data_IF_605238037356
#
_entry.id   IF_605238037356
#
_cell.length_a   1.000
_cell.length_b   1.000
_cell.length_c   1.000
_cell.angle_alpha   90.00
_cell.angle_beta   90.00
_cell.angle_gamma   90.00
#
_symmetry.space_group_name_H-M   'P 1'
#
loop_
_entity.id
_entity.type
_entity.pdbx_description
1 polymer ?
#
# COMPACT_ATOMS: atom_id res chain seq x y z
N UNK A 1 26.81 21.61 13.59
CA UNK A 1 25.91 20.69 14.15
C UNK A 1 25.54 19.88 12.96
N UNK A 2 25.23 18.65 12.31
CA UNK A 2 24.95 18.04 11.79
C UNK A 2 23.52 18.69 10.67
N UNK A 3 23.37 18.91 9.49
CA UNK A 3 22.27 19.72 9.39
C UNK A 3 20.93 18.52 9.54
N UNK A 4 20.31 19.24 10.04
CA UNK A 4 18.97 18.61 10.77
C UNK A 4 17.74 18.51 9.38
N UNK A 5 17.16 17.52 8.87
CA UNK A 5 16.03 17.50 7.71
C UNK A 5 15.01 17.07 8.31
N UNK A 6 13.91 18.33 8.02
CA UNK A 6 12.77 18.29 8.71
C UNK A 6 11.90 17.90 7.12
N UNK A 7 11.04 16.93 7.60
CA UNK A 7 9.72 16.31 6.20
C UNK A 7 8.55 16.76 6.40
N UNK A 8 8.41 17.63 5.60
CA UNK A 8 7.06 18.24 5.84
C UNK A 8 6.25 18.08 4.33
N UNK A 9 5.02 18.52 4.63
CA UNK A 9 3.75 18.55 3.24
C UNK A 9 3.30 19.29 3.17
N UNK A 10 2.52 19.57 1.86
CA UNK A 10 1.18 20.57 2.22
C UNK A 10 -0.22 19.31 1.15
N UNK A 11 -0.83 19.31 2.09
CA UNK A 11 -1.96 18.33 1.81
C UNK A 11 -3.10 19.10 1.80
N UNK A 12 -3.38 18.79 0.75
CA UNK A 12 -4.56 19.28 -0.34
C UNK A 12 -5.98 18.22 -0.03
N UNK A 13 -7.12 18.57 0.40
CA UNK A 13 -8.08 17.95 0.18
C UNK A 13 -8.67 18.67 -1.01
N UNK A 14 -9.42 17.63 -2.36
CA UNK A 14 -9.74 18.13 -3.31
C UNK A 14 -10.99 17.03 -3.81
N UNK A 15 -12.21 18.31 -4.42
CA UNK A 15 -12.95 17.46 -4.75
C UNK A 15 -13.35 16.50 -5.78
N UNK A 16 -12.16 17.21 -6.94
CA UNK A 16 -11.90 16.42 -8.31
C UNK A 16 -10.83 15.59 -8.38
N UNK A 17 -10.30 14.97 -9.37
CA UNK A 17 -9.03 14.76 -10.14
C UNK A 17 -8.81 15.85 -10.76
N UNK A 18 -7.22 15.47 -10.54
CA UNK A 18 -5.82 16.64 -10.33
C UNK A 18 -4.87 16.32 -11.35
N UNK A 19 -4.60 17.08 -11.44
CA UNK A 19 -3.28 17.21 -11.92
C UNK A 19 -2.27 16.81 -11.09
N UNK A 20 -1.75 15.60 -11.61
CA UNK A 20 0.20 14.90 -10.17
C UNK A 20 1.13 15.32 -10.36
N UNK A 21 1.47 16.01 -11.55
CA UNK A 21 2.95 16.85 -11.63
C UNK A 21 2.71 18.27 -12.28
N UNK A 22 3.95 19.08 -11.98
CA UNK A 22 4.15 20.26 -12.29
C UNK A 22 4.87 20.42 -13.16
N UNK A 23 5.26 21.42 -14.33
CA UNK A 23 6.44 21.55 -14.89
C UNK A 23 6.90 22.33 -14.73
N UNK A 24 8.48 22.48 -14.88
CA UNK A 24 9.82 23.14 -13.88
C UNK A 24 8.86 24.44 -13.85
N UNK A 25 8.28 25.82 -14.59
CA UNK A 25 7.83 26.88 -14.54
C UNK A 25 6.95 27.30 -13.23
N UNK A 26 5.93 25.97 -13.42
CA UNK A 26 5.45 25.41 -12.45
C UNK A 26 5.41 25.54 -10.89
N UNK A 27 6.23 24.30 -11.14
CA UNK A 27 7.54 23.83 -9.84
C UNK A 27 8.27 24.83 -9.13
N UNK A 28 8.81 25.94 -10.39
CA UNK A 28 9.74 27.01 -9.75
C UNK A 28 8.45 28.10 -8.51
N UNK A 29 7.86 28.77 -9.70
CA UNK A 29 6.83 29.68 -9.08
C UNK A 29 6.20 29.17 -7.29
N UNK A 30 5.00 27.49 -7.64
CA UNK A 30 5.42 27.06 -6.25
C UNK A 30 6.59 27.11 -5.29
N UNK A 31 7.81 26.78 -5.16
CA UNK A 31 8.84 26.68 -4.58
C UNK A 31 9.07 28.10 -4.37
N UNK A 32 9.20 29.79 -4.77
CA UNK A 32 9.47 30.51 -4.31
C UNK A 32 8.12 30.55 -3.61
N UNK A 33 7.48 30.78 -4.23
CA UNK A 33 6.14 30.86 -3.02
C UNK A 33 5.56 30.41 -1.81
N UNK A 34 6.37 29.16 -1.50
CA UNK A 34 6.21 28.35 -0.46
C UNK A 34 7.54 28.60 0.51
N UNK A 35 8.55 29.11 -0.33
CA UNK A 35 9.91 29.47 0.62
C UNK A 35 9.48 30.91 1.32
N UNK A 36 8.55 31.73 0.76
CA UNK A 36 8.46 33.29 1.25
C UNK A 36 7.45 32.75 2.09
N UNK A 37 6.16 32.01 2.05
CA UNK A 37 5.37 31.71 3.13
C UNK A 37 6.05 31.14 4.52
N UNK A 38 6.56 29.93 4.11
CA UNK A 38 7.35 29.02 5.04
C UNK A 38 8.27 29.96 5.79
N UNK A 39 9.38 31.02 5.30
CA UNK A 39 10.01 32.31 5.96
C UNK A 39 9.28 33.15 7.13
N UNK A 40 7.60 33.30 6.61
CA UNK A 40 7.57 34.40 7.21
C UNK A 40 6.36 33.52 8.92
N UNK A 41 6.21 32.31 8.45
CA UNK A 41 5.51 31.01 9.37
C UNK A 41 6.85 30.60 10.31
N UNK A 42 7.71 30.41 9.98
CA UNK A 42 8.41 29.54 10.44
C UNK A 42 10.10 30.61 10.91
N UNK A 43 10.12 31.91 10.74
CA UNK A 43 10.85 32.86 10.70
C UNK A 43 12.55 31.98 9.77
N UNK A 44 12.27 31.42 8.73
CA UNK A 44 13.61 31.01 8.30
C UNK A 44 14.91 31.32 8.86
N UNK A 45 16.09 30.80 8.24
CA UNK A 45 17.30 31.55 8.29
C UNK A 45 18.17 31.56 6.80
N UNK A 46 19.17 32.25 6.72
CA UNK A 46 19.79 32.21 5.55
C UNK A 46 20.23 30.59 5.33
N UNK A 47 20.66 30.11 6.19
CA UNK A 47 21.38 28.86 5.90
C UNK A 47 19.95 27.99 5.52
N UNK A 48 19.44 28.21 5.80
CA UNK A 48 17.89 27.11 5.90
C UNK A 48 17.46 26.57 4.12
N UNK A 49 17.95 25.39 3.54
CA UNK A 49 17.11 25.50 2.49
C UNK A 49 15.81 24.84 2.22
N UNK A 50 15.14 24.72 1.05
CA UNK A 50 13.86 24.28 0.89
C UNK A 50 13.87 23.35 -0.01
N UNK A 51 13.43 22.11 -0.36
CA UNK A 51 13.57 21.45 -1.30
C UNK A 51 11.79 20.60 -1.72
N UNK A 52 11.51 21.23 -2.91
CA UNK A 52 9.94 20.71 -2.78
C UNK A 52 9.95 19.59 -3.75
N UNK A 53 9.21 18.67 -4.15
CA UNK A 53 8.73 17.82 -5.17
C UNK A 53 7.22 17.87 -5.54
N UNK A 54 7.56 19.28 -7.10
CA UNK A 54 6.37 19.96 -7.10
C UNK A 54 5.03 18.82 -7.94
N UNK A 55 4.77 17.83 -7.32
CA UNK A 55 3.89 16.63 -7.79
C UNK A 55 2.98 16.54 -6.30
N UNK A 56 1.58 15.74 -6.71
CA UNK A 56 0.74 15.69 -5.90
C UNK A 56 0.44 14.03 -5.91
N UNK A 57 1.12 13.51 -4.36
CA UNK A 57 0.96 11.96 -4.40
C UNK A 57 -0.52 11.49 -3.25
N UNK A 58 -0.87 10.32 -3.31
CA UNK A 58 -1.63 9.93 -2.20
C UNK A 58 -0.84 9.81 -0.98
N UNK A 59 -1.63 9.99 0.24
CA UNK A 59 -1.16 9.23 1.27
C UNK A 59 0.14 8.15 1.60
N UNK A 60 -0.65 6.68 1.06
CA UNK A 60 0.44 5.64 0.57
C UNK A 60 1.65 5.80 0.26
N UNK A 61 1.78 6.62 -0.50
CA UNK A 61 2.86 6.76 -1.58
C UNK A 61 4.06 7.81 -0.86
N UNK A 62 3.47 8.59 -0.05
CA UNK A 62 4.53 9.29 1.04
C UNK A 62 4.52 8.69 2.06
N UNK A 63 3.66 7.75 2.78
CA UNK A 63 3.95 7.23 3.87
C UNK A 63 4.54 5.48 3.93
N UNK A 64 5.44 6.13 4.01
CA UNK A 64 6.43 4.78 3.07
C UNK A 64 7.64 4.45 3.90
N UNK A 65 7.97 2.92 4.23
CA UNK A 65 9.25 2.55 5.09
C UNK A 65 10.18 3.40 4.66
N UNK A 66 11.22 3.84 6.26
CA UNK A 66 12.57 4.63 5.67
C UNK A 66 11.74 6.50 4.79
N UNK A 67 10.63 6.92 4.48
CA UNK A 67 10.32 7.80 4.13
C UNK A 67 11.13 8.39 2.60
N UNK A 68 10.71 7.25 1.47
CA UNK A 68 11.62 7.02 0.74
C UNK A 68 11.75 8.23 -0.66
N UNK A 69 10.31 8.95 -0.73
CA UNK A 69 10.09 10.06 -0.99
C UNK A 69 10.61 11.33 -1.13
N UNK A 70 10.71 11.78 0.70
CA UNK A 70 11.67 12.68 1.55
C UNK A 70 13.56 12.57 1.30
N UNK A 71 13.70 10.92 1.70
CA UNK A 71 14.65 10.80 1.48
C UNK A 71 15.71 10.93 0.06
N UNK A 72 14.74 10.95 -1.20
CA UNK A 72 14.73 10.92 -2.87
C UNK A 72 15.08 12.20 -2.60
N UNK A 73 14.47 13.04 -1.70
CA UNK A 73 14.60 15.10 -2.42
C UNK A 73 15.82 15.16 -1.51
N UNK A 74 16.25 14.67 -0.43
CA UNK A 74 17.28 15.34 -0.41
C UNK A 74 18.60 14.58 -1.06
N UNK A 75 18.47 13.41 -1.87
CA UNK A 75 19.49 13.14 -2.21
C UNK A 75 19.68 13.88 -3.85
N UNK A 76 19.01 14.51 -4.49
CA UNK A 76 18.74 15.65 -5.21
C UNK A 76 19.37 16.93 -4.78
N UNK A 77 18.78 17.00 -3.56
CA UNK A 77 19.37 18.46 -2.77
C UNK A 77 21.19 18.24 -2.35
N UNK A 78 21.13 16.93 -2.19
CA UNK A 78 22.54 17.24 -1.98
C UNK A 78 23.55 17.23 -3.50
N UNK A 79 23.36 16.97 -4.37
CA UNK A 79 23.98 16.63 -6.06
C UNK A 79 23.76 18.38 -6.17
N UNK A 80 22.67 19.12 -5.70
CA UNK A 80 22.59 20.35 -6.31
C UNK A 80 22.84 21.57 -5.39
N UNK A 81 23.18 21.39 -4.14
CA UNK A 81 23.67 21.99 -3.25
C UNK A 81 25.24 21.85 -3.07
N UNK A 82 26.05 20.73 -3.32
CA UNK A 82 27.10 20.72 -2.78
C UNK A 82 28.16 21.81 -3.76
N UNK A 83 28.20 22.60 -5.02
CA UNK A 83 28.48 22.85 -5.58
C UNK A 83 28.49 24.97 -5.53
N UNK A 84 27.44 25.20 -5.61
CA UNK A 84 27.37 26.94 -5.07
C UNK A 84 27.76 27.25 -3.83
N UNK A 85 27.99 28.56 -3.70
CA UNK A 85 28.12 29.71 -2.64
C UNK A 85 26.81 30.11 -2.35
N UNK A 86 26.67 30.23 -1.15
CA UNK A 86 26.08 30.88 -0.17
C UNK A 86 24.09 30.92 -0.11
N UNK A 87 23.13 31.87 0.53
CA UNK A 87 22.45 31.78 1.41
C UNK A 87 21.04 31.00 0.66
N UNK A 88 20.26 30.72 1.62
CA UNK A 88 18.57 30.60 1.02
C UNK A 88 18.59 29.89 -0.32
N UNK A 89 18.13 28.45 -0.02
CA UNK A 89 18.24 27.96 -1.23
C UNK A 89 16.95 27.06 -1.58
N UNK A 90 15.78 27.45 -2.45
CA UNK A 90 15.01 26.68 -3.03
C UNK A 90 15.19 25.68 -4.18
N UNK A 91 15.18 24.79 -3.94
CA UNK A 91 15.37 23.87 -4.94
C UNK A 91 13.54 23.30 -5.31
N UNK A 92 12.79 23.44 -6.44
CA UNK A 92 11.80 23.15 -6.57
C UNK A 92 11.47 22.14 -7.72
N UNK A 93 11.84 20.72 -7.23
CA UNK A 93 11.89 20.04 -9.16
C UNK A 93 11.06 19.77 -9.51
N UNK A 94 10.36 20.06 -10.76
CA UNK A 94 9.18 19.96 -11.57
C UNK A 94 9.70 18.86 -13.06
N UNK A 95 8.53 17.64 -13.33
CA UNK A 95 8.50 17.49 -14.37
C UNK A 95 9.09 17.59 -15.74
N UNK A 96 9.81 17.08 -16.71
CA UNK A 96 10.06 17.37 -18.33
C UNK A 96 9.04 16.34 -18.79
N UNK A 97 8.01 17.18 -19.47
CA UNK A 97 7.32 16.12 -20.15
C UNK A 97 6.19 15.35 -19.88
N UNK A 98 5.87 15.62 -18.04
CA UNK A 98 4.86 15.29 -17.63
C UNK A 98 5.70 13.82 -16.63
N UNK A 99 7.20 13.42 -16.54
CA UNK A 99 8.05 12.85 -16.34
C UNK A 99 8.89 13.68 -14.94
N UNK A 100 8.70 12.68 -14.04
CA UNK A 100 9.24 13.44 -12.93
C UNK A 100 10.89 12.44 -12.88
N UNK A 101 11.63 13.24 -12.14
CA UNK A 101 13.05 12.37 -11.78
C UNK A 101 12.79 11.18 -10.95
N UNK A 102 13.71 10.23 -11.79
CA UNK A 102 13.55 8.90 -10.75
C UNK A 102 13.13 9.01 -9.15
N UNK A 103 13.02 7.86 -8.26
CA UNK A 103 11.91 8.09 -7.11
C UNK A 103 11.33 8.95 -6.45
N UNK A 104 10.72 10.12 -7.70
CA UNK A 104 9.67 11.24 -7.06
C UNK A 104 8.73 11.02 -8.52
N UNK A 105 8.22 9.90 -9.04
CA UNK A 105 6.87 10.07 -10.27
C UNK A 105 6.00 9.67 -9.13
N UNK A 106 4.73 10.23 -9.40
CA UNK A 106 3.63 9.99 -8.16
C UNK A 106 3.01 8.66 -9.43
N UNK A 107 1.67 8.05 -8.27
CA UNK A 107 0.97 7.23 -9.13
C UNK A 107 -0.05 7.61 -9.86
N UNK A 108 -0.38 7.08 -10.83
CA UNK A 108 -1.63 7.75 -11.69
C UNK A 108 -2.74 7.79 -10.89
N UNK A 109 -2.75 7.76 -9.63
CA UNK A 109 -4.20 7.70 -8.91
C UNK A 109 -4.73 8.81 -8.31
N UNK A 110 -5.48 9.27 -8.49
CA UNK A 110 -6.00 10.38 -7.84
C UNK A 110 -6.96 9.69 -6.33
N UNK A 111 -6.76 10.73 -5.56
CA UNK A 111 -7.07 10.61 -4.08
C UNK A 111 -8.04 11.67 -3.47
N UNK A 112 -8.82 11.77 -2.65
CA UNK A 112 -9.70 12.73 -1.99
C UNK A 112 -8.48 13.65 -1.50
N UNK A 113 -7.32 12.86 -0.74
CA UNK A 113 -6.42 13.56 -0.10
C UNK A 113 -4.83 13.24 -0.74
N UNK A 114 -4.83 14.73 -1.21
CA UNK A 114 -2.97 14.41 -1.95
C UNK A 114 -2.06 15.38 -0.76
N UNK A 115 -0.94 15.18 -0.94
CA UNK A 115 0.49 15.33 -0.46
C UNK A 115 1.46 16.28 -1.45
N UNK A 116 2.04 17.47 -1.31
CA UNK A 116 3.35 17.52 -2.06
C UNK A 116 3.98 17.98 -0.94
N UNK A 117 5.04 17.15 -0.91
CA UNK A 117 6.32 16.58 -0.57
C UNK A 117 7.49 17.81 -0.07
N UNK A 118 8.25 18.01 0.85
CA UNK A 118 8.95 19.20 1.02
C UNK A 118 10.13 18.40 1.92
N UNK A 119 11.39 19.26 2.00
CA UNK A 119 12.36 18.85 2.97
C UNK A 119 12.85 20.32 3.20
N UNK A 120 12.96 20.88 4.57
CA UNK A 120 13.86 21.82 4.87
C UNK A 120 14.85 21.25 5.43
N UNK A 121 16.14 21.73 4.96
CA UNK A 121 17.58 21.36 4.86
C UNK A 121 17.83 22.73 6.27
N UNK A 122 18.09 22.41 7.62
CA UNK A 122 18.66 23.66 8.14
C UNK A 122 19.65 22.94 9.44
N UNK A 123 20.74 24.11 10.09
CA UNK A 123 21.61 24.13 11.12
C UNK A 123 21.04 24.55 12.55
N UNK A 124 19.83 25.44 12.43
CA UNK A 124 18.67 26.07 12.96
C UNK A 124 18.34 25.69 14.42
N UNK A 125 18.23 24.61 15.40
CA UNK A 125 17.17 23.91 16.37
C UNK A 125 16.01 24.88 16.43
N UNK A 126 16.20 26.24 16.25
CA UNK A 126 14.73 27.13 16.92
C UNK A 126 13.90 26.82 15.44
N UNK A 127 14.75 26.81 14.14
CA UNK A 127 13.58 26.54 13.50
C UNK A 127 12.97 24.99 13.37
N UNK A 128 13.78 23.98 13.49
CA UNK A 128 13.53 22.83 13.96
C UNK A 128 12.29 22.71 14.77
N UNK A 129 12.29 23.35 15.92
CA UNK A 129 11.12 22.87 16.86
C UNK A 129 10.11 24.06 16.29
N UNK A 130 9.95 25.37 15.91
CA UNK A 130 9.15 25.96 15.11
C UNK A 130 8.22 25.11 14.23
N UNK A 131 8.81 23.79 13.18
CA UNK A 131 8.22 23.69 12.24
C UNK A 131 7.51 22.54 12.95
N UNK A 132 7.88 21.81 13.50
CA UNK A 132 6.88 20.83 14.85
C UNK A 132 5.90 21.91 15.52
N UNK A 133 5.63 22.71 15.84
CA UNK A 133 5.01 23.15 16.72
C UNK A 133 3.96 24.15 16.03
N UNK A 134 4.21 24.93 15.09
CA UNK A 134 3.76 25.87 14.18
C UNK A 134 2.94 25.55 13.29
N UNK A 135 3.61 24.24 12.76
CA UNK A 135 2.41 23.92 11.69
C UNK A 135 1.42 23.14 11.86
N UNK A 136 1.44 22.50 13.10
CA UNK A 136 0.27 21.83 13.77
C UNK A 136 -1.09 22.61 13.73
N UNK A 137 -0.82 24.14 14.47
CA UNK A 137 -1.80 24.88 15.05
C UNK A 137 -2.07 25.77 13.99
N UNK A 138 -1.00 26.11 12.47
CA UNK A 138 -1.16 27.81 11.53
C UNK A 138 -0.91 27.06 10.81
N UNK A 139 -0.63 26.17 10.23
CA UNK A 139 -0.52 25.06 8.91
C UNK A 139 -1.68 25.75 7.32
N UNK A 140 -2.45 26.55 8.12
CA UNK A 140 -3.34 27.04 6.63
C UNK A 140 -2.45 27.87 5.99
N UNK A 141 -2.95 27.37 4.41
CA UNK A 141 -2.15 27.65 3.44
C UNK A 141 -2.65 29.21 2.94
N UNK A 142 -1.55 30.33 2.59
CA UNK A 142 -2.34 31.81 2.75
C UNK A 142 -2.98 31.60 1.46
N UNK A 143 -3.85 32.82 1.18
CA UNK A 143 -4.29 32.94 -0.42
C UNK A 143 -3.63 32.86 -1.22
N UNK A 144 -2.45 33.96 -1.78
CA UNK A 144 -1.77 33.43 -2.50
C UNK A 144 -1.20 32.06 -3.17
N UNK A 145 -0.71 31.03 -2.38
CA UNK A 145 -0.24 29.82 -1.93
C UNK A 145 -1.54 29.02 -2.92
N UNK A 146 -2.81 28.89 -1.70
CA UNK A 146 -3.94 28.41 -1.82
C UNK A 146 -4.24 28.73 -3.63
N UNK A 147 -4.25 30.07 -4.28
CA UNK A 147 -4.34 30.04 -5.50
C UNK A 147 -3.55 29.37 -6.64
N UNK A 148 -2.39 29.39 -6.46
CA UNK A 148 -1.18 29.02 -6.77
C UNK A 148 -1.08 27.90 -6.95
N UNK A 149 -1.99 26.45 -6.43
CA UNK A 149 -1.56 25.18 -5.69
C UNK A 149 -3.03 24.69 -6.96
N UNK A 150 -4.39 25.59 -6.61
CA UNK A 150 -5.33 25.69 -7.24
C UNK A 150 -5.02 25.80 -8.75
N UNK A 151 -4.46 26.53 -8.95
CA UNK A 151 -4.24 27.32 -10.71
C UNK A 151 -3.58 25.79 -11.26
N UNK A 152 -2.82 25.45 -10.46
CA UNK A 152 -1.54 24.46 -10.93
C UNK A 152 -1.60 23.04 -11.06
N UNK A 153 -2.00 22.81 -9.99
CA UNK A 153 -2.76 21.23 -10.08
C UNK A 153 -4.25 21.31 -10.78
N UNK A 154 -5.03 22.01 -11.30
CA UNK A 154 -6.02 22.53 -11.94
C UNK A 154 -7.11 21.54 -11.15
N UNK A 155 -6.54 21.94 -9.66
CA UNK A 155 -7.64 21.21 -9.39
C UNK A 155 -8.56 21.97 -8.38
N UNK A 156 -10.29 21.35 -7.58
CA UNK A 156 -11.08 22.16 -6.46
C UNK A 156 -10.68 21.86 -5.09
N UNK A 157 -9.93 22.43 -4.76
CA UNK A 157 -9.47 22.20 -3.70
C UNK A 157 -10.21 22.94 -2.35
N UNK A 158 -10.35 22.35 -1.55
CA UNK A 158 -11.28 22.43 -0.32
C UNK A 158 -10.41 23.03 0.89
N UNK A 159 -8.99 22.37 1.14
CA UNK A 159 -8.36 22.71 2.23
C UNK A 159 -6.85 22.87 1.48
N UNK A 160 -6.21 23.79 2.12
CA UNK A 160 -4.82 23.09 1.76
C UNK A 160 -4.26 23.50 3.39
N UNK A 161 -3.07 22.42 3.61
CA UNK A 161 -2.75 23.25 5.17
C UNK A 161 -1.09 22.16 5.11
N UNK A 162 -0.03 23.13 5.16
CA UNK A 162 1.57 22.59 5.64
C UNK A 162 0.96 21.91 7.20
N UNK A 163 2.08 20.62 7.09
CA UNK A 163 1.92 19.85 7.99
C UNK A 163 3.42 19.00 8.39
N UNK A 164 3.50 18.68 9.49
CA UNK A 164 4.84 17.62 9.29
C UNK A 164 4.49 15.86 8.83
N UNK A 165 4.96 15.33 8.30
CA UNK A 165 5.32 14.11 8.18
C UNK A 165 4.94 12.84 9.62
N UNK A 166 5.06 13.84 10.63
CA UNK A 166 4.32 13.63 12.29
C UNK A 166 3.18 13.66 12.40
N UNK A 167 2.85 14.56 11.64
CA UNK A 167 0.90 15.22 11.73
C UNK A 167 0.28 14.22 10.92
N UNK A 168 0.82 13.86 9.57
CA UNK A 168 0.42 13.03 8.17
C UNK A 168 0.02 11.71 9.10
N UNK A 169 1.25 10.80 9.92
CA UNK A 169 1.24 9.64 10.41
C UNK A 169 0.22 9.70 11.91
N UNK A 170 -0.31 10.59 12.64
CA UNK A 170 -1.31 11.04 13.52
C UNK A 170 -2.30 11.21 13.26
N UNK A 171 -2.87 11.54 12.21
CA UNK A 171 -3.62 11.41 11.34
C UNK A 171 -4.36 10.59 10.67
N UNK A 172 -3.42 9.67 9.93
CA UNK A 172 -3.82 8.38 9.56
C UNK A 172 -4.29 7.19 10.58
N UNK A 173 -3.44 7.63 11.55
CA UNK A 173 -3.44 6.60 13.06
C UNK A 173 -5.05 6.96 13.39
N UNK A 174 -5.40 8.16 13.56
CA UNK A 174 -6.71 8.01 14.12
C UNK A 174 -7.99 7.93 13.02
N UNK A 175 -7.71 7.87 11.20
CA UNK A 175 -8.46 7.36 10.39
C UNK A 175 -8.60 5.98 10.59
N UNK A 176 -7.48 5.56 10.59
CA UNK A 176 -7.66 3.58 10.35
C UNK A 176 -8.14 3.16 11.79
N UNK A 177 -8.26 3.96 12.54
CA UNK A 177 -8.92 3.87 14.34
C UNK A 177 -10.55 3.61 14.09
N UNK A 178 -10.97 5.10 13.36
CA UNK A 178 -12.45 5.00 13.23
C UNK A 178 -13.10 4.14 12.28
N UNK A 179 -12.25 3.54 11.32
CA UNK A 179 -12.87 2.66 10.30
C UNK A 179 -12.57 1.51 10.93
N UNK A 180 -12.13 1.20 12.16
CA UNK A 180 -11.78 -0.42 12.49
C UNK A 180 -10.55 -0.99 11.99
N UNK A 181 -9.85 -0.72 11.42
CA UNK A 181 -8.57 -1.27 10.94
C UNK A 181 -7.28 -0.62 11.66
N UNK A 182 -7.10 -0.54 13.09
CA UNK A 182 -6.41 -0.18 13.79
C UNK A 182 -4.72 -1.00 13.67
N UNK A 183 -5.37 -2.25 13.86
CA UNK A 183 -4.45 -3.31 13.31
C UNK A 183 -3.41 -3.29 12.34
N UNK A 184 -4.12 -3.24 11.47
CA UNK A 184 -3.22 -2.79 10.31
C UNK A 184 -2.64 -1.68 9.90
N UNK A 185 -3.20 -0.42 10.86
CA UNK A 185 -2.20 0.62 11.04
C UNK A 185 -0.84 -0.16 11.79
N UNK A 186 -1.04 -0.59 13.20
CA UNK A 186 0.21 -0.99 14.07
C UNK A 186 1.23 -1.62 12.89
N UNK A 187 0.98 -2.60 12.40
CA UNK A 187 2.01 -2.75 11.27
C UNK A 187 2.57 -1.67 10.00
N UNK A 188 1.85 -1.03 9.39
CA UNK A 188 2.21 0.09 9.54
C UNK A 188 2.98 0.78 9.99
N UNK A 189 2.57 1.73 11.01
CA UNK A 189 3.47 2.30 11.72
C UNK A 189 4.91 1.77 12.29
N UNK A 190 4.85 0.53 12.95
CA UNK A 190 5.59 -0.09 13.04
C UNK A 190 6.81 0.02 11.76
N UNK A 191 6.58 -0.08 10.38
CA UNK A 191 7.56 -0.29 9.44
C UNK A 191 7.67 1.44 9.39
N UNK A 192 7.24 2.00 9.51
CA UNK A 192 7.48 3.71 9.28
C UNK A 192 8.83 4.11 10.74
N UNK A 193 8.43 3.74 11.76
CA UNK A 193 9.11 4.23 12.86
C UNK A 193 10.34 3.66 13.21
N UNK A 194 9.78 1.95 13.42
CA UNK A 194 11.20 1.37 14.05
C UNK A 194 12.35 1.71 12.76
N UNK A 195 13.46 1.48 14.29
CA UNK A 195 15.06 1.35 13.10
C UNK A 195 15.07 -0.37 12.53
N UNK A 196 14.45 -1.11 13.66
CA UNK A 196 14.51 -2.65 13.00
C UNK A 196 12.76 -3.10 12.95
N UNK A 197 12.02 -2.89 11.93
CA UNK A 197 10.54 -3.06 11.90
C UNK A 197 10.71 -4.11 12.05
N UNK A 198 10.27 -4.97 13.50
CA UNK A 198 9.72 -6.39 13.65
C UNK A 198 8.62 -6.56 14.68
N UNK A 199 7.87 -6.84 14.06
CA UNK A 199 6.12 -7.01 14.96
C UNK A 199 5.40 -8.76 14.47
N UNK A 200 5.18 -9.30 15.67
CA UNK A 200 3.82 -10.61 15.51
C UNK A 200 2.84 -9.96 16.12
N UNK A 201 1.78 -9.70 14.81
CA UNK A 201 0.43 -9.23 15.55
C UNK A 201 -1.07 -10.31 15.08
N UNK A 202 -1.40 -10.21 16.35
CA UNK A 202 -2.68 -11.86 16.14
C UNK A 202 -3.76 -10.92 16.69
N UNK A 203 -5.03 -10.57 15.42
CA UNK A 203 -6.11 -10.02 15.63
C UNK A 203 -7.05 -10.49 14.47
N UNK A 204 -8.39 -10.54 15.20
CA UNK A 204 -9.60 -11.11 14.03
C UNK A 204 -9.45 -12.21 13.33
N UNK A 205 -8.46 -13.22 13.80
CA UNK A 205 -8.46 -14.28 12.84
C UNK A 205 -7.35 -14.43 11.78
N UNK A 206 -6.83 -13.19 12.03
CA UNK A 206 -5.77 -12.25 10.94
C UNK A 206 -4.25 -12.51 11.58
N UNK A 207 -2.99 -13.11 11.21
CA UNK A 207 -2.21 -13.08 11.82
C UNK A 207 -1.04 -12.12 10.99
N UNK A 208 -0.03 -11.11 11.34
CA UNK A 208 0.94 -10.60 10.48
C UNK A 208 2.09 -10.03 11.09
N UNK A 209 2.96 -10.97 10.35
CA UNK A 209 4.75 -11.14 10.84
C UNK A 209 5.73 -9.59 10.02
N UNK A 210 5.87 -9.28 10.73
CA UNK A 210 6.43 -8.07 9.80
C UNK A 210 8.06 -8.65 10.27
N UNK A 211 8.79 -8.48 9.31
CA UNK A 211 10.37 -8.37 9.26
C UNK A 211 10.68 -7.35 8.11
N UNK A 212 10.96 -6.35 8.48
CA UNK A 212 12.06 -5.32 7.99
C UNK A 212 10.41 -4.60 6.61
N UNK A 213 10.35 -4.54 5.41
CA UNK A 213 9.88 -4.52 4.63
C UNK A 213 8.04 -5.63 4.52
N UNK A 214 8.68 -6.62 4.80
CA UNK A 214 8.32 -7.97 4.24
C UNK A 214 6.81 -8.32 5.55
N UNK A 215 6.09 -8.53 4.80
CA UNK A 215 5.07 -8.51 6.20
C UNK A 215 4.42 -10.11 5.61
N UNK A 216 4.80 -11.21 6.72
CA UNK A 216 4.34 -12.44 5.86
C UNK A 216 2.43 -13.08 6.76
N UNK A 217 1.67 -13.56 5.85
CA UNK A 217 0.32 -13.77 6.39
C UNK A 217 0.25 -15.28 6.05
N UNK A 218 -0.42 -15.66 7.22
CA UNK A 218 -1.19 -17.04 6.76
C UNK A 218 -1.82 -17.63 6.21
N UNK A 219 -1.82 -18.26 5.14
CA UNK A 219 -2.96 -18.54 4.14
C UNK A 219 -3.18 -20.23 4.96
N UNK A 220 -4.56 -20.24 4.52
CA UNK A 220 -5.49 -21.95 5.06
C UNK A 220 -6.60 -21.99 4.16
N UNK A 221 -6.06 -23.28 3.41
CA UNK A 221 -7.47 -23.21 2.30
C UNK A 221 -8.78 -23.96 3.76
N UNK A 222 -9.83 -23.82 2.82
CA UNK A 222 -11.06 -23.93 3.29
C UNK A 222 -10.73 -25.25 4.42
N UNK A 223 -10.64 -26.43 4.82
CA UNK A 223 -10.53 -27.17 4.88
C UNK A 223 -9.28 -27.03 6.34
N UNK A 224 -8.64 -26.80 6.49
CA UNK A 224 -7.18 -26.35 7.01
C UNK A 224 -7.70 -25.33 8.03
N UNK A 225 -8.25 -24.47 7.70
CA UNK A 225 -8.99 -23.12 8.73
C UNK A 225 -9.94 -23.49 8.88
N UNK A 226 -11.01 -24.25 8.55
CA UNK A 226 -11.66 -24.60 9.49
C UNK A 226 -10.88 -25.70 10.60
N UNK A 227 -10.62 -26.66 10.74
CA UNK A 227 -9.58 -27.72 11.35
C UNK A 227 -8.91 -26.62 12.40
N UNK A 228 -8.39 -25.70 12.24
CA UNK A 228 -7.36 -24.68 13.47
C UNK A 228 -8.33 -24.15 13.84
N UNK A 229 -9.72 -23.53 13.35
CA UNK A 229 -10.77 -22.99 14.09
C UNK A 229 -11.59 -23.07 14.25
N UNK A 230 -11.88 -24.34 15.05
CA UNK A 230 -13.05 -25.38 14.92
C UNK A 230 -14.54 -24.61 15.82
N UNK A 231 -15.41 -24.41 15.37
CA UNK A 231 -16.71 -23.71 14.83
C UNK A 231 -17.21 -22.86 13.68
N UNK A 232 -15.60 -22.68 13.44
CA UNK A 232 -16.17 -21.63 12.34
C UNK A 232 -16.87 -22.60 10.62
N UNK A 233 -17.49 -21.50 10.06
CA UNK A 233 -18.24 -21.97 8.85
C UNK A 233 -17.25 -21.77 7.59
N UNK A 234 -18.22 -21.87 6.55
CA UNK A 234 -17.12 -21.39 5.11
C UNK A 234 -17.69 -20.35 4.95
N UNK A 235 -18.90 -19.42 5.91
CA UNK A 235 -19.09 -17.67 5.41
C UNK A 235 -17.77 -17.44 6.17
N UNK A 236 -17.62 -17.61 7.70
CA UNK A 236 -16.09 -17.74 8.11
C UNK A 236 -15.17 -17.12 8.07
N UNK A 237 -14.90 -18.37 6.76
CA UNK A 237 -13.52 -18.70 6.02
C UNK A 237 -13.78 -17.45 4.84
N UNK A 238 -14.98 -17.41 4.29
CA UNK A 238 -14.96 -16.27 3.54
C UNK A 238 -14.60 -14.81 3.87
N UNK A 239 -15.52 -14.34 5.27
CA UNK A 239 -14.89 -13.21 5.43
C UNK A 239 -13.56 -12.62 6.31
N UNK A 240 -12.81 -14.11 6.54
CA UNK A 240 -11.55 -14.09 6.76
C UNK A 240 -10.43 -13.61 5.36
N UNK A 241 -10.98 -15.07 4.17
CA UNK A 241 -10.21 -14.24 3.29
C UNK A 241 -10.27 -13.06 2.26
N UNK A 242 -11.64 -12.60 2.38
CA UNK A 242 -11.64 -11.02 2.48
C UNK A 242 -11.09 -10.03 3.04
N UNK A 243 -10.71 -9.87 4.33
CA UNK A 243 -9.95 -9.55 5.62
C UNK A 243 -8.72 -9.65 4.79
N UNK A 244 -8.17 -10.73 4.80
CA UNK A 244 -6.56 -11.25 4.16
C UNK A 244 -6.23 -10.48 3.02
N UNK A 245 -7.05 -10.61 2.05
CA UNK A 245 -6.50 -9.66 0.91
C UNK A 245 -6.83 -8.45 0.73
N UNK A 246 -7.56 -7.47 1.65
CA UNK A 246 -8.08 -6.19 2.12
C UNK A 246 -6.73 -5.79 2.85
N UNK A 247 -5.86 -6.51 3.77
CA UNK A 247 -4.56 -6.67 4.50
C UNK A 247 -3.63 -6.20 3.18
N UNK A 248 -3.59 -7.32 2.96
CA UNK A 248 -2.52 -7.56 1.74
C UNK A 248 -2.33 -6.06 0.82
N UNK A 249 -3.67 -5.67 -0.25
CA UNK A 249 -3.74 -4.13 -0.28
C UNK A 249 -3.21 -3.31 -0.14
N UNK A 250 -3.51 -2.88 1.32
CA UNK A 250 -3.41 -1.50 1.95
C UNK A 250 -2.08 -1.87 2.59
N UNK A 251 -1.04 -3.12 3.13
CA UNK A 251 0.01 -3.34 3.45
C UNK A 251 1.10 -2.60 1.82
N UNK A 252 -0.03 -3.29 0.44
CA UNK A 252 0.97 -3.11 -0.92
C UNK A 252 0.96 -1.38 -1.26
N UNK A 253 0.00 -0.75 -0.75
CA UNK A 253 -0.10 0.50 -0.98
C UNK A 253 0.91 1.56 -0.27
N UNK A 254 1.34 1.07 0.99
CA UNK A 254 2.51 1.70 1.57
C UNK A 254 3.70 1.05 0.90
N UNK A 255 3.82 0.16 0.28
CA UNK A 255 5.12 -0.87 -0.01
C UNK A 255 5.72 -1.46 0.48
N UNK A 256 4.87 -2.15 1.92
CA UNK A 256 5.37 -3.10 1.97
C UNK A 256 5.12 -4.63 1.17
N UNK A 257 5.78 -5.46 1.39
CA UNK A 257 6.02 -6.63 0.72
C UNK A 257 5.13 -7.62 1.22
N UNK A 258 4.00 -7.75 0.79
CA UNK A 258 3.03 -8.53 1.30
C UNK A 258 3.17 -9.90 0.80
N UNK A 259 3.52 -11.16 1.96
CA UNK A 259 4.09 -12.32 1.41
C UNK A 259 2.88 -13.48 2.45
N UNK A 260 2.47 -14.53 1.08
CA UNK A 260 1.77 -15.31 1.68
C UNK A 260 2.48 -16.92 2.31
N UNK A 261 2.37 -17.12 3.02
CA UNK A 261 2.93 -18.69 3.46
C UNK A 261 1.80 -19.70 3.63
N UNK A 262 2.13 -21.30 3.28
CA UNK A 262 1.01 -21.92 3.73
C UNK A 262 1.24 -22.63 5.45
N UNK A 263 0.45 -21.94 5.97
CA UNK A 263 0.12 -22.39 7.38
C UNK A 263 -0.29 -23.92 7.61
N UNK A 264 -0.65 -24.32 6.74
CA UNK A 264 -0.86 -25.72 6.86
C UNK A 264 -2.17 -26.20 7.85
N UNK A 265 -2.16 -26.99 8.77
CA UNK A 265 -2.59 -27.33 10.04
C UNK A 265 -2.33 -26.67 11.25
N UNK A 266 -1.17 -25.32 11.21
CA UNK A 266 -0.66 -25.05 12.67
C UNK A 266 -1.16 -23.43 12.65
N UNK A 267 -1.92 -23.47 14.07
CA UNK A 267 -2.03 -21.76 14.07
C UNK A 267 -0.95 -21.09 14.79
N UNK A 268 -0.11 -21.70 14.99
CA UNK A 268 1.93 -21.38 15.86
C UNK A 268 2.50 -20.48 14.95
N UNK A 269 2.68 -19.01 15.74
CA UNK A 269 3.49 -18.58 14.83
C UNK A 269 4.79 -19.22 14.47
N UNK A 270 5.26 -19.25 12.77
CA UNK A 270 6.44 -20.17 12.48
C UNK A 270 7.39 -18.82 12.71
N UNK A 271 8.47 -20.20 12.65
CA UNK A 271 9.97 -19.28 12.93
C UNK A 271 10.56 -18.70 12.01
N UNK A 272 11.57 -18.02 11.64
CA UNK A 272 11.95 -17.13 10.64
C UNK A 272 12.36 -17.97 9.53
N UNK A 273 12.74 -19.35 10.01
CA UNK A 273 13.62 -20.49 8.90
C UNK A 273 12.45 -21.25 8.13
N UNK A 274 11.03 -21.24 8.94
CA UNK A 274 10.03 -21.96 8.75
C UNK A 274 8.99 -21.08 7.57
N UNK A 275 9.56 -19.92 7.85
CA UNK A 275 8.56 -18.90 7.62
C UNK A 275 9.20 -18.83 5.61
N UNK A 276 9.87 -18.77 5.39
CA UNK A 276 10.76 -18.86 3.85
C UNK A 276 10.49 -19.96 3.21
N UNK A 277 10.51 -21.57 3.90
CA UNK A 277 10.93 -22.36 3.48
C UNK A 277 9.09 -22.64 3.06
N UNK A 278 8.06 -21.83 3.72
CA UNK A 278 6.57 -22.20 3.17
C UNK A 278 5.80 -20.97 2.76
N UNK A 279 6.49 -20.23 1.98
CA UNK A 279 6.21 -19.03 0.64
C UNK A 279 5.49 -19.82 -0.11
N UNK A 280 4.48 -19.00 -0.43
CA UNK A 280 3.76 -19.37 -1.27
C UNK A 280 4.38 -18.27 -2.46
N UNK A 281 4.73 -19.00 -3.44
CA UNK A 281 6.42 -18.27 -4.91
C UNK A 281 5.23 -17.44 -5.97
N UNK A 282 3.73 -18.37 -5.90
CA UNK A 282 2.84 -17.61 -6.88
C UNK A 282 1.68 -17.03 -6.62
N UNK A 283 1.06 -16.33 -7.27
CA UNK A 283 0.25 -15.34 -7.21
C UNK A 283 -1.64 -15.97 -6.25
N UNK A 284 -1.39 -17.47 -7.05
CA UNK A 284 -2.47 -18.35 -5.92
C UNK A 284 -1.36 -19.41 -5.51
N UNK A 285 -2.42 -20.31 -4.14
CA UNK A 285 -1.79 -21.56 -3.93
C UNK A 285 -2.58 -22.67 -4.75
N UNK A 286 -1.84 -23.78 -4.55
CA UNK A 286 -2.08 -24.84 -5.12
C UNK A 286 -1.86 -26.22 -4.09
N UNK A 287 -3.17 -26.95 -4.22
CA UNK A 287 -2.91 -28.16 -3.48
C UNK A 287 -3.36 -28.75 -4.25
N UNK A 288 -2.68 -29.89 -4.36
CA UNK A 288 -3.02 -31.96 -4.88
C UNK A 288 -3.78 -32.38 -3.49
N UNK A 289 -4.97 -32.92 -4.27
CA UNK A 289 -5.62 -34.09 -3.69
C UNK A 289 -6.73 -35.52 -3.96
N UNK A 290 -6.29 -36.36 -3.61
CA UNK A 290 -7.22 -37.84 -4.32
C UNK A 290 -8.65 -37.60 -3.92
N UNK A 291 -9.55 -37.55 -4.37
CA UNK A 291 -10.85 -37.60 -4.42
C UNK A 291 -11.56 -39.50 -4.80
N UNK A 292 -12.46 -39.66 -4.46
CA UNK A 292 -13.46 -40.94 -4.52
C UNK A 292 -13.95 -40.49 -6.00
N UNK A 293 -14.30 -39.54 -6.20
CA UNK A 293 -15.27 -38.85 -7.47
C UNK A 293 -14.28 -38.89 -8.74
N UNK A 294 -14.91 -39.55 -9.22
CA UNK A 294 -13.93 -40.04 -10.99
C UNK A 294 -14.96 -40.15 -12.33
N UNK A 295 -15.07 -38.33 -12.68
CA UNK A 295 -15.41 -38.55 -13.98
C UNK A 295 -15.31 -39.04 -14.82
N UNK A 296 -15.80 -39.28 -16.11
CA UNK A 296 -15.81 -39.58 -17.22
C UNK A 296 -14.98 -39.11 -18.14
N UNK A 297 -14.85 -37.37 -17.92
CA UNK A 297 -13.86 -36.91 -18.16
C UNK A 297 -13.49 -35.67 -17.46
N UNK A 298 -12.39 -34.80 -17.70
CA UNK A 298 -11.86 -33.94 -16.83
C UNK A 298 -13.00 -33.03 -16.34
N UNK A 299 -13.03 -32.15 -15.14
CA UNK A 299 -13.85 -31.37 -14.81
C UNK A 299 -13.16 -29.69 -14.26
N UNK A 300 -13.70 -28.79 -14.65
CA UNK A 300 -13.13 -27.85 -13.86
C UNK A 300 -14.16 -27.22 -13.21
N UNK A 301 -14.25 -26.60 -12.22
CA UNK A 301 -15.18 -25.77 -11.17
C UNK A 301 -14.76 -24.39 -10.47
N UNK A 302 -14.92 -23.51 -10.92
CA UNK A 302 -15.18 -22.16 -10.15
C UNK A 302 -16.38 -22.10 -8.87
N UNK A 303 -15.32 -21.70 -8.13
CA UNK A 303 -15.95 -21.35 -6.65
C UNK A 303 -16.08 -20.07 -6.69
N UNK A 304 -17.11 -19.16 -6.68
CA UNK A 304 -17.20 -17.77 -6.82
C UNK A 304 -18.55 -17.35 -5.58
N UNK A 305 -17.50 -16.12 -4.71
CA UNK A 305 -18.99 -15.72 -3.95
C UNK A 305 -19.11 -14.61 -4.26
N UNK A 306 -20.42 -13.81 -4.01
CA UNK A 306 -20.78 -13.13 -4.95
C UNK A 306 -20.40 -11.61 -4.12
N UNK A 307 -19.14 -11.71 -3.31
CA UNK A 307 -19.12 -10.37 -2.25
C UNK A 307 -17.38 -10.80 -2.76
N UNK A 308 -16.62 -12.20 -2.23
CA UNK A 308 -15.47 -12.63 -2.26
C UNK A 308 -14.67 -12.44 -3.99
N UNK A 309 -15.64 -12.32 -4.72
CA UNK A 309 -15.15 -13.05 -6.41
C UNK A 309 -14.70 -14.30 -5.84
N UNK A 310 -13.77 -14.60 -6.93
CA UNK A 310 -12.97 -16.12 -6.65
C UNK A 310 -12.08 -16.31 -5.76
N UNK A 311 -13.39 -17.75 -5.41
CA UNK A 311 -12.56 -18.32 -3.96
C UNK A 311 -11.53 -19.17 -4.24
N UNK A 312 -11.95 -20.33 -4.98
CA UNK A 312 -11.32 -21.43 -5.87
C UNK A 312 -11.33 -22.01 -7.12
N UNK A 313 -10.80 -22.40 -7.43
CA UNK A 313 -10.87 -23.17 -9.20
C UNK A 313 -10.03 -24.64 -8.45
N UNK A 314 -11.13 -25.61 -8.81
CA UNK A 314 -10.91 -26.82 -8.82
C UNK A 314 -10.71 -27.70 -10.74
N UNK A 315 -9.90 -28.53 -10.53
CA UNK A 315 -9.39 -29.08 -11.70
C UNK A 315 -9.59 -30.75 -11.20
N UNK A 316 -10.71 -31.43 -11.55
CA UNK A 316 -10.42 -32.94 -11.56
C UNK A 316 -10.29 -33.62 -12.91
N UNK A 317 -9.39 -34.48 -12.68
CA UNK A 317 -9.02 -35.54 -13.15
C UNK A 317 -9.68 -37.21 -13.43
N UNK A 318 -10.29 -37.43 -14.59
CA UNK A 318 -10.61 -38.80 -14.52
C UNK A 318 -9.96 -40.09 -13.72
N UNK A 319 -8.90 -39.73 -13.12
CA UNK A 319 -8.00 -41.30 -12.18
C UNK A 319 -8.71 -40.61 -10.97
N UNK A 320 -9.43 -39.39 -10.83
CA UNK A 320 -9.78 -38.87 -9.42
C UNK A 320 -8.92 -38.00 -8.49
N UNK A 321 -8.01 -37.42 -9.24
CA UNK A 321 -6.98 -36.75 -9.00
C UNK A 321 -7.39 -35.15 -8.85
N UNK A 322 -7.72 -34.30 -7.61
CA UNK A 322 -8.08 -33.17 -7.84
C UNK A 322 -6.62 -32.15 -7.68
N UNK A 323 -6.91 -30.64 -8.59
CA UNK A 323 -5.68 -29.85 -8.19
C UNK A 323 -6.74 -28.47 -8.08
N UNK A 324 -6.43 -27.81 -6.44
CA UNK A 324 -7.26 -26.93 -5.80
C UNK A 324 -6.23 -26.15 -6.17
N UNK A 325 -7.02 -24.53 -6.66
CA UNK A 325 -6.21 -23.64 -6.66
C UNK A 325 -6.59 -21.97 -5.95
N UNK A 326 -5.91 -21.59 -5.30
CA UNK A 326 -6.83 -20.34 -4.32
C UNK A 326 -6.08 -19.08 -4.90
N UNK A 327 -6.64 -18.25 -5.31
CA UNK A 327 -6.48 -16.80 -5.81
C UNK A 327 -5.89 -16.46 -4.43
N UNK A 328 -4.98 -15.94 -4.81
CA UNK A 328 -4.11 -14.64 -3.33
C UNK A 328 -4.23 -13.41 -3.31
N UNK A 329 -4.08 -12.86 -3.97
CA UNK A 329 -4.34 -11.14 -4.92
C UNK A 329 -4.93 -11.15 -6.20
N UNK A 330 -5.53 -9.97 -6.88
CA UNK A 330 -6.16 -9.63 -7.82
C UNK A 330 -6.21 -10.19 -9.03
N UNK A 331 -4.58 -10.58 -8.99
CA UNK A 331 -4.03 -11.24 -10.50
C UNK A 331 -3.99 -12.65 -10.44
N UNK A 332 -4.40 -13.36 -9.03
CA UNK A 332 -4.69 -14.90 -8.88
C UNK A 332 -4.94 -15.97 -9.74
N UNK A 333 -6.33 -15.15 -10.06
CA UNK A 333 -7.53 -15.62 -11.35
C UNK A 333 -6.48 -16.21 -12.78
N UNK A 334 -6.30 -14.93 -12.84
CA UNK A 334 -5.58 -14.85 -14.28
C UNK A 334 -4.12 -15.87 -14.60
N UNK A 335 -3.45 -15.75 -13.59
CA UNK A 335 -2.41 -17.06 -13.19
C UNK A 335 -2.51 -18.16 -13.00
N UNK A 336 -3.99 -18.42 -12.35
CA UNK A 336 -4.06 -19.70 -12.19
C UNK A 336 -4.39 -20.06 -13.52
N UNK A 337 -5.17 -19.29 -14.46
CA UNK A 337 -6.10 -19.77 -16.03
C UNK A 337 -4.28 -20.27 -16.80
N UNK A 338 -3.67 -18.96 -16.96
CA UNK A 338 -2.12 -19.28 -17.34
C UNK A 338 -1.43 -20.98 -16.87
N UNK A 339 -1.77 -21.05 -15.84
CA UNK A 339 -0.88 -22.36 -15.30
C UNK A 339 -1.37 -23.47 -15.82
N UNK A 340 -3.15 -23.44 -15.98
CA UNK A 340 -3.44 -24.65 -16.34
C UNK A 340 -3.11 -24.63 -17.89
N UNK A 341 -3.44 -23.38 -18.35
CA UNK A 341 -3.22 -23.63 -20.06
C UNK A 341 -1.39 -24.40 -20.47
N UNK A 342 -0.75 -24.36 -19.33
CA UNK A 342 0.24 -23.97 -19.54
C UNK A 342 0.79 -25.78 -18.73
N UNK A 343 0.95 -26.02 -18.22
CA UNK A 343 1.02 -27.12 -16.81
C UNK A 343 0.15 -28.39 -17.02
N UNK A 344 -1.36 -27.88 -17.78
CA UNK A 344 -2.57 -29.20 -17.80
C UNK A 344 -3.20 -29.11 -19.06
N UNK A 345 -2.62 -28.15 -19.75
CA UNK A 345 -3.15 -28.19 -21.80
C UNK A 345 -4.14 -29.14 -22.31
N UNK A 346 -3.48 -30.34 -21.79
CA UNK A 346 -4.57 -31.62 -22.60
C UNK A 346 -5.68 -32.07 -21.70
N UNK A 347 -5.93 -31.81 -20.58
CA UNK A 347 -7.06 -31.71 -19.58
C UNK A 347 -7.83 -30.54 -19.59
N UNK A 348 -7.23 -28.78 -19.60
CA UNK A 348 -7.62 -27.60 -19.63
C UNK A 348 -8.45 -27.55 -20.61
N UNK A 349 -7.87 -28.04 -21.45
CA UNK A 349 -8.43 -27.84 -23.30
C UNK A 349 -9.94 -28.75 -23.31
N UNK A 350 -9.91 -29.44 -22.71
CA UNK A 350 -10.95 -30.60 -22.32
C UNK A 350 -11.84 -30.24 -21.51
N UNK A 351 -11.76 -29.76 -20.36
CA UNK A 351 -12.39 -29.28 -18.90
C UNK A 351 -12.83 -28.30 -19.23
N UNK A 352 -12.30 -26.49 -20.30
CA UNK A 352 -12.35 -25.69 -20.30
C UNK A 352 -14.10 -25.67 -20.78
N UNK A 353 -14.35 -26.78 -21.54
CA UNK A 353 -15.71 -26.35 -22.56
C UNK A 353 -16.81 -26.89 -21.53
N UNK A 354 -16.41 -27.53 -20.51
CA UNK A 354 -17.44 -28.03 -19.46
C UNK A 354 -17.60 -27.39 -18.25
N UNK A 355 -16.47 -25.90 -18.33
CA UNK A 355 -16.42 -25.54 -17.07
C UNK A 355 -17.65 -24.98 -16.16
N UNK A 356 -17.89 -25.35 -15.00
CA UNK A 356 -18.67 -25.07 -14.25
C UNK A 356 -18.43 -23.97 -13.26
N UNK A 357 -19.23 -23.42 -12.87
CA UNK A 357 -19.29 -22.12 -11.89
C UNK A 357 -20.49 -22.78 -10.86
N UNK A 358 -19.85 -22.44 -9.69
CA UNK A 358 -21.07 -22.48 -8.40
C UNK A 358 -20.85 -20.87 -7.50
N UNK A 359 -22.27 -20.40 -7.86
CA UNK A 359 -22.16 -19.10 -6.68
C UNK A 359 -22.76 -19.74 -5.93
N UNK A 360 -22.32 -18.81 -4.21
CA UNK A 360 -22.40 -18.89 -3.39
C UNK A 360 -23.69 -18.45 -2.63
N UNK A 361 -24.88 -17.93 -3.61
CA UNK A 361 -25.95 -18.25 -3.66
C UNK A 361 -27.08 -19.54 -3.75
N UNK A 362 -25.99 -20.77 -4.43
CA UNK A 362 -26.91 -21.48 -4.30
C UNK A 362 -26.88 -22.70 -3.29
N UNK A 363 -26.18 -22.50 -2.01
CA UNK A 363 -26.28 -23.17 -0.87
C UNK A 363 -26.80 -23.09 0.41
N UNK A 364 -28.34 -22.47 -0.27
CA UNK A 364 -29.53 -22.48 1.01
C UNK A 364 -29.94 -23.68 0.68
N UNK A 365 -29.83 -24.30 -0.50
CA UNK A 365 -30.93 -25.42 -1.08
C UNK A 365 -30.15 -26.92 -1.19
N UNK A 366 -29.04 -27.04 -0.80
CA UNK A 366 -28.60 -28.72 -0.42
C UNK A 366 -27.97 -28.90 0.84
N UNK A 367 -28.94 -29.25 1.75
CA UNK A 367 -28.36 -30.09 3.30
C UNK A 367 -29.18 -31.40 2.57
N UNK A 368 -28.56 -32.08 3.33
CA UNK A 368 -28.69 -33.77 2.67
C UNK A 368 -28.18 -34.34 1.70
N UNK A 369 -26.41 -35.11 1.35
CA UNK A 369 -26.50 -36.20 2.46
C UNK A 369 -25.26 -36.23 2.51
#
# INVERSE_FOLDING_TARGET
MPNQNLFGLISLECQSTIKTTLDKIQASDLGDQMAEELSRVLRLTPQTALVVAAAAYPTEAVLTSGFTLHNNLLKYASAVLQGAQQQHRVLAIGAHQGTMPEGLQPAKKSAPLMHVPFVLITEDEAVSHRFEETLLDKGMVSPPTYQLLTDSFQAQIVHANYMTHLDLIAMMHNHYDQVGMHHLWQVIETALLADQPHMDLHQNLQAFYLRGEAVFMPFYTLDDFVRVHPGRSEQDYINWLMAQRLASEVFQSHQLNSLFFDAGQSNQAPNDDNLKSSLIKHPFYHRQQSSEQRPEQPQLVDYMHPTAGYVWTVLTETSGQQHWFYPLNPNGQSAIDRHLETEFNNLYQIAIKHKHRLDGRSQESSGCH
#
